data_IF_468558711116
#
_entry.id   IF_468558711116
#
_cell.length_a   1.000
_cell.length_b   1.000
_cell.length_c   1.000
_cell.angle_alpha   90.00
_cell.angle_beta   90.00
_cell.angle_gamma   90.00
#
_symmetry.space_group_name_H-M   'P 1'
#
loop_
_entity.id
_entity.type
_entity.pdbx_description
1 polymer ?
#
# COMPACT_ATOMS: atom_id res chain seq x y z
N UNK A 1 -13.50 -21.16 24.19
CA UNK A 1 -12.76 -20.54 23.07
C UNK A 1 -12.22 -19.61 23.34
N UNK A 2 -10.42 -20.45 22.81
CA UNK A 2 -9.53 -19.90 23.83
C UNK A 2 -9.48 -18.48 22.36
N UNK A 3 -8.81 -17.74 22.82
CA UNK A 3 -8.78 -16.05 22.28
C UNK A 3 -7.66 -16.72 20.88
N UNK A 4 -7.80 -16.78 19.74
CA UNK A 4 -6.67 -17.50 18.55
C UNK A 4 -5.35 -15.85 19.00
N UNK A 5 -4.35 -16.65 19.03
CA UNK A 5 -3.03 -15.51 19.26
C UNK A 5 -3.23 -14.85 18.12
N UNK A 6 -2.91 -13.51 18.29
CA UNK A 6 -3.11 -12.23 17.11
C UNK A 6 -1.89 -12.43 16.34
N UNK A 7 -2.23 -12.33 14.82
CA UNK A 7 -1.34 -12.54 13.79
C UNK A 7 -0.10 -11.07 14.16
N UNK A 8 1.11 -11.66 13.72
CA UNK A 8 2.52 -10.49 13.79
C UNK A 8 2.63 -10.72 12.59
N UNK A 9 3.97 -9.70 12.47
CA UNK A 9 4.00 -9.05 11.45
C UNK A 9 5.59 -9.90 10.94
N UNK A 10 5.85 -10.73 11.64
CA UNK A 10 7.04 -11.80 11.49
C UNK A 10 6.13 -12.97 10.93
N UNK A 11 4.96 -13.48 11.20
CA UNK A 11 3.97 -14.52 10.76
C UNK A 11 3.79 -13.60 8.88
N UNK A 12 3.82 -12.70 8.77
CA UNK A 12 3.31 -11.83 7.24
C UNK A 12 4.72 -12.39 6.35
N UNK A 13 5.81 -11.90 7.18
CA UNK A 13 7.14 -11.65 6.24
C UNK A 13 7.29 -13.16 6.01
N UNK A 14 6.87 -14.31 6.76
CA UNK A 14 7.49 -15.57 6.71
C UNK A 14 6.73 -16.43 6.02
N UNK A 15 4.80 -15.33 5.54
CA UNK A 15 4.08 -16.05 4.84
C UNK A 15 4.66 -15.91 3.19
N UNK A 16 5.00 -14.28 3.30
CA UNK A 16 5.81 -13.94 2.02
C UNK A 16 6.60 -14.74 1.25
N UNK A 17 8.00 -14.99 2.29
CA UNK A 17 9.30 -15.24 2.01
C UNK A 17 8.87 -17.06 1.35
N UNK A 18 8.30 -17.89 1.58
CA UNK A 18 7.18 -18.94 1.51
C UNK A 18 6.88 -19.14 -0.02
N UNK A 19 6.22 -18.24 -0.39
CA UNK A 19 5.23 -18.08 -1.36
C UNK A 19 5.96 -17.76 -2.62
N UNK A 20 7.14 -17.00 -2.30
CA UNK A 20 8.35 -16.85 -3.11
C UNK A 20 9.36 -17.72 -3.67
N UNK A 21 9.11 -18.55 -2.77
CA UNK A 21 9.82 -20.26 -3.02
C UNK A 21 9.38 -21.54 -3.52
N UNK A 22 7.73 -20.60 -3.72
CA UNK A 22 6.91 -21.62 -4.36
C UNK A 22 6.90 -21.90 -5.48
N UNK A 23 6.85 -23.54 -6.28
CA UNK A 23 6.27 -23.24 -7.90
C UNK A 23 5.84 -23.07 -8.19
N UNK A 24 4.62 -22.67 -7.79
CA UNK A 24 3.62 -21.94 -8.27
C UNK A 24 2.93 -20.61 -7.67
N UNK A 25 4.05 -19.90 -7.63
CA UNK A 25 4.54 -18.30 -6.87
C UNK A 25 3.51 -17.30 -7.81
N UNK A 26 3.14 -17.20 -9.20
CA UNK A 26 2.50 -16.60 -9.74
C UNK A 26 1.14 -16.83 -9.31
N UNK A 27 0.40 -17.95 -9.50
CA UNK A 27 -1.02 -17.60 -8.53
C UNK A 27 -1.36 -17.57 -6.99
N UNK A 28 -0.44 -17.83 -6.65
CA UNK A 28 -0.08 -17.81 -5.36
C UNK A 28 0.51 -16.12 -4.49
N UNK A 29 1.13 -15.65 -5.57
CA UNK A 29 1.07 -14.22 -5.10
C UNK A 29 -0.23 -13.73 -5.28
N UNK A 30 -0.91 -13.29 -6.11
CA UNK A 30 -1.95 -13.11 -5.90
C UNK A 30 -2.86 -13.58 -5.13
N UNK A 31 -3.23 -14.53 -4.59
CA UNK A 31 -3.80 -15.01 -3.24
C UNK A 31 -3.48 -14.33 -1.69
N UNK A 32 -2.03 -14.62 -1.96
CA UNK A 32 -1.41 -14.01 -0.88
C UNK A 32 -1.34 -12.26 -0.68
N UNK A 33 -1.84 -11.29 -1.75
CA UNK A 33 -1.96 -10.45 -1.98
C UNK A 33 -3.53 -9.81 -1.47
N UNK A 34 -4.47 -10.82 -1.84
CA UNK A 34 -5.94 -10.79 -1.35
C UNK A 34 -5.56 -10.80 0.07
N UNK A 35 -5.02 -11.90 0.61
CA UNK A 35 -4.99 -12.46 2.03
C UNK A 35 -4.20 -11.23 2.87
N UNK A 36 -3.08 -11.25 2.20
CA UNK A 36 -2.13 -9.75 3.30
C UNK A 36 -2.92 -7.85 2.79
N UNK A 37 -3.27 -8.06 1.72
CA UNK A 37 -3.93 -6.55 1.96
C UNK A 37 -5.22 -6.39 2.47
N UNK A 38 -5.86 -7.44 2.38
CA UNK A 38 -7.01 -7.41 3.39
C UNK A 38 -6.77 -7.04 4.86
N UNK A 39 -5.95 -8.11 5.72
CA UNK A 39 -5.32 -8.02 6.98
C UNK A 39 -4.01 -6.93 7.07
N UNK A 40 -3.88 -6.00 6.19
CA UNK A 40 -3.00 -4.88 6.46
C UNK A 40 -4.10 -3.86 6.16
N UNK A 41 -4.81 -3.69 7.31
CA UNK A 41 -5.70 -2.41 7.76
C UNK A 41 -4.44 -2.12 8.96
N UNK A 42 -3.70 -1.28 9.03
CA UNK A 42 -3.48 -0.35 9.60
C UNK A 42 -2.25 -0.97 11.00
N UNK A 43 -1.63 -1.56 11.08
CA UNK A 43 -0.39 -1.79 12.00
C UNK A 43 0.75 -2.11 11.59
N UNK A 44 0.81 -2.51 10.09
CA UNK A 44 2.58 -3.20 9.51
C UNK A 44 2.38 -2.60 7.95
N UNK A 45 3.44 -0.96 8.67
CA UNK A 45 3.67 -0.14 7.69
C UNK A 45 4.60 -0.72 6.83
N UNK A 46 5.22 -2.39 7.29
CA UNK A 46 6.44 -2.99 6.62
C UNK A 46 6.05 -3.51 5.10
N UNK A 47 4.55 -4.52 5.29
CA UNK A 47 4.44 -4.92 4.60
C UNK A 47 4.18 -5.19 2.92
N UNK A 48 3.46 -4.09 3.06
CA UNK A 48 2.92 -2.96 2.01
C UNK A 48 3.67 -3.00 0.80
N UNK A 49 5.20 -2.18 1.45
CA UNK A 49 6.34 -1.58 0.63
C UNK A 49 6.70 -3.09 0.02
N UNK A 50 7.75 -3.82 0.91
CA UNK A 50 7.74 -5.06 0.25
C UNK A 50 7.34 -6.03 -0.58
N UNK A 51 5.55 -5.44 -0.71
CA UNK A 51 4.87 -6.19 -1.34
C UNK A 51 4.92 -5.45 -2.49
N UNK A 52 4.67 -4.05 -2.65
CA UNK A 52 4.75 -3.51 -4.01
C UNK A 52 6.23 -3.72 -4.77
N UNK A 53 7.22 -3.78 -3.87
CA UNK A 53 8.82 -3.88 -4.83
C UNK A 53 8.65 -4.86 -5.25
N UNK A 54 8.15 -6.41 -4.79
CA UNK A 54 8.43 -7.47 -5.67
C UNK A 54 7.40 -7.52 -6.84
N UNK A 55 6.21 -6.25 -6.85
CA UNK A 55 5.40 -6.89 -8.00
C UNK A 55 5.81 -5.78 -9.10
N UNK A 56 6.62 -5.06 -8.68
CA UNK A 56 6.65 -4.06 -9.89
C UNK A 56 8.36 -4.99 -10.06
N UNK A 57 9.26 -5.64 -9.25
CA UNK A 57 9.76 -6.28 -10.21
C UNK A 57 9.66 -7.99 -11.20
N UNK A 58 8.10 -8.02 -10.70
CA UNK A 58 8.09 -9.17 -11.68
C UNK A 58 6.98 -8.49 -12.67
N UNK A 59 6.64 -7.31 -13.12
CA UNK A 59 6.28 -7.11 -14.16
C UNK A 59 7.35 -6.01 -15.11
N UNK A 60 8.95 -6.36 -14.05
CA UNK A 60 10.42 -5.96 -15.10
C UNK A 60 10.57 -4.02 -14.93
N UNK A 61 9.78 -3.89 -14.18
CA UNK A 61 10.31 -2.61 -13.73
C UNK A 61 10.25 -1.75 -12.06
N UNK A 62 11.68 -1.92 -12.07
CA UNK A 62 12.08 -1.29 -10.59
C UNK A 62 11.10 -0.25 -9.86
N UNK A 63 10.52 -0.07 -8.73
CA UNK A 63 10.24 0.57 -7.82
C UNK A 63 11.04 2.19 -7.67
N UNK A 64 11.11 3.22 -8.84
CA UNK A 64 11.91 4.31 -8.13
C UNK A 64 11.40 4.93 -7.18
N UNK A 65 11.75 5.32 -6.08
CA UNK A 65 11.58 5.75 -5.12
C UNK A 65 11.53 7.17 -5.37
N UNK A 66 12.61 7.83 -6.39
CA UNK A 66 12.45 9.81 -6.94
C UNK A 66 10.78 9.94 -7.54
N UNK A 67 10.70 8.86 -8.50
CA UNK A 67 9.64 8.80 -9.01
C UNK A 67 8.07 8.96 -8.26
N UNK A 68 7.91 8.12 -7.07
CA UNK A 68 6.81 7.63 -6.02
C UNK A 68 7.11 9.30 -5.28
N UNK A 69 8.49 9.43 -4.98
CA UNK A 69 8.66 10.90 -3.98
C UNK A 69 7.52 12.12 -4.88
N UNK A 70 8.59 11.71 -6.18
CA UNK A 70 7.87 12.93 -7.64
C UNK A 70 6.30 13.09 -7.28
N UNK A 71 5.78 11.74 -7.44
CA UNK A 71 4.38 11.85 -8.10
C UNK A 71 3.70 12.12 -6.83
N UNK A 72 3.99 11.73 -5.15
CA UNK A 72 3.18 12.01 -4.61
C UNK A 72 3.23 13.21 -4.01
N UNK A 73 4.37 14.15 -4.34
CA UNK A 73 4.17 15.49 -3.87
C UNK A 73 3.83 16.33 -4.68
N UNK A 74 3.23 15.55 -6.18
CA UNK A 74 2.32 16.64 -7.20
C UNK A 74 1.01 16.21 -6.65
N UNK A 75 0.24 15.19 -6.02
CA UNK A 75 -0.78 14.48 -5.62
C UNK A 75 -0.86 15.87 -4.42
N UNK A 76 0.07 15.90 -3.37
CA UNK A 76 -0.10 16.76 -2.08
C UNK A 76 -0.38 18.11 -2.69
N UNK A 77 0.25 18.98 -3.41
CA UNK A 77 0.60 19.97 -4.36
C UNK A 77 -1.07 20.20 -4.60
N UNK A 78 -1.63 19.48 -5.70
CA UNK A 78 -2.64 19.68 -6.25
C UNK A 78 -3.95 19.53 -5.40
N UNK A 79 -3.98 18.91 -4.48
CA UNK A 79 -4.75 18.67 -2.85
C UNK A 79 -4.96 19.88 -2.06
N UNK A 80 -3.34 21.10 -2.61
CA UNK A 80 -3.65 22.05 -1.59
C UNK A 80 -4.62 23.06 -2.11
N UNK A 81 -4.62 22.69 -4.02
CA UNK A 81 -5.28 23.69 -4.78
C UNK A 81 -7.16 23.20 -5.15
N UNK A 82 -7.54 23.43 -6.09
CA UNK A 82 -8.96 23.38 -6.84
C UNK A 82 -8.44 22.09 -7.80
N UNK A 83 -7.41 21.72 -8.02
CA UNK A 83 -7.42 20.67 -9.22
C UNK A 83 -7.92 19.50 -9.45
N UNK A 84 -8.50 18.44 -10.29
CA UNK A 84 -8.70 17.44 -10.00
C UNK A 84 -7.05 16.34 -9.89
N UNK A 85 -7.70 15.84 -9.03
CA UNK A 85 -7.03 15.01 -8.40
C UNK A 85 -6.66 13.28 -8.98
N UNK A 86 -7.84 12.73 -10.21
CA UNK A 86 -7.54 12.13 -10.11
C UNK A 86 -6.46 11.53 -11.64
N UNK A 87 -6.35 12.92 -12.27
CA UNK A 87 -4.61 12.39 -12.84
C UNK A 87 -3.89 12.09 -12.00
N UNK A 88 -3.71 12.71 -11.12
CA UNK A 88 -2.39 12.98 -9.93
C UNK A 88 -2.37 11.20 -9.37
N UNK A 89 -3.70 10.86 -9.12
CA UNK A 89 -4.10 9.09 -8.40
C UNK A 89 -3.37 8.33 -9.11
N UNK A 90 -3.62 8.37 -10.40
CA UNK A 90 -3.18 7.52 -11.25
C UNK A 90 -1.31 7.52 -11.97
N UNK A 91 -1.17 9.13 -11.91
CA UNK A 91 0.65 8.61 -11.84
C UNK A 91 1.03 8.50 -10.71
N UNK A 92 0.46 8.35 -9.25
CA UNK A 92 1.40 7.51 -8.46
C UNK A 92 1.05 6.05 -8.57
N UNK A 93 -0.26 5.95 -8.74
CA UNK A 93 -0.57 4.67 -9.02
C UNK A 93 0.35 3.48 -9.80
N UNK A 94 0.53 4.71 -11.20
CA UNK A 94 1.79 3.66 -12.45
C UNK A 94 3.17 4.14 -11.41
N UNK A 95 3.51 4.97 -10.81
CA UNK A 95 4.47 4.97 -10.04
C UNK A 95 4.67 3.92 -8.95
N UNK A 96 3.91 2.80 -8.81
CA UNK A 96 3.62 1.62 -8.14
C UNK A 96 3.67 2.33 -6.48
N UNK A 97 2.92 3.84 -6.29
CA UNK A 97 2.73 4.04 -4.83
C UNK A 97 1.63 3.14 -4.36
N UNK A 98 1.96 2.92 -2.80
CA UNK A 98 0.53 2.17 -2.14
C UNK A 98 -1.00 2.85 -1.95
N UNK A 99 -1.92 2.61 -1.73
CA UNK A 99 -3.00 2.82 -1.11
C UNK A 99 -2.77 3.84 -0.09
N UNK A 100 -1.76 3.24 0.71
CA UNK A 100 -1.44 4.00 2.38
C UNK A 100 -0.93 5.74 1.95
N UNK A 101 0.39 5.57 0.79
CA UNK A 101 1.20 6.59 0.78
C UNK A 101 -0.06 7.46 0.21
N UNK A 102 -0.89 7.00 -1.08
CA UNK A 102 -1.43 8.04 -1.63
C UNK A 102 -2.80 8.60 -0.94
N UNK A 103 -3.19 8.10 0.27
CA UNK A 103 -3.90 8.37 1.31
C UNK A 103 -3.52 8.90 2.37
N UNK A 104 -2.69 8.87 2.51
CA UNK A 104 -1.30 9.90 3.62
C UNK A 104 -1.26 11.48 2.52
N UNK A 105 -0.73 11.44 1.57
CA UNK A 105 -0.36 12.48 1.21
C UNK A 105 -1.64 13.21 1.07
N UNK A 106 -2.69 13.06 0.98
CA UNK A 106 -4.15 13.81 0.89
C UNK A 106 -4.55 14.13 2.07
N UNK A 107 -4.09 13.31 2.92
CA UNK A 107 -4.60 13.49 4.47
C UNK A 107 -3.32 14.97 5.11
N UNK A 108 -2.62 14.66 4.68
CA UNK A 108 -1.38 15.87 5.05
C UNK A 108 -2.43 17.72 4.57
N UNK A 109 -3.26 17.48 3.76
CA UNK A 109 -3.86 18.30 3.35
C UNK A 109 -4.91 18.59 3.84
N UNK A 110 -6.07 17.78 3.92
CA UNK A 110 -7.39 17.61 4.05
C UNK A 110 -7.53 17.48 5.14
N UNK A 111 -6.48 16.68 5.85
CA UNK A 111 -6.70 16.19 7.31
C UNK A 111 -7.71 14.73 7.40
N UNK A 112 -7.45 14.28 8.89
CA UNK A 112 -8.23 12.63 8.99
C UNK A 112 -9.87 13.13 9.17
N UNK A 113 -10.65 12.40 8.51
CA UNK A 113 -11.92 12.74 8.86
C UNK A 113 -12.22 12.55 9.97
N UNK A 114 -13.37 12.61 11.29
CA UNK A 114 -13.54 12.50 12.22
C UNK A 114 -14.94 12.10 12.63
N UNK A 115 -15.20 11.66 13.07
CA UNK A 115 -16.78 11.47 13.21
C UNK A 115 -17.56 12.26 14.20
N UNK A 116 -18.55 13.15 13.43
CA UNK A 116 -19.60 14.23 14.28
C UNK A 116 -19.86 13.25 15.68
N UNK A 117 -20.10 13.61 17.24
CA UNK A 117 -20.58 13.00 18.14
C UNK A 117 -22.23 13.77 18.00
N UNK A 118 -22.97 12.85 17.95
CA UNK A 118 -24.68 12.90 18.27
C UNK A 118 -24.87 12.55 19.97
N UNK A 119 -25.77 13.76 20.11
CA UNK A 119 -25.93 13.28 21.55
C UNK A 119 -27.67 13.72 22.00
#
# INVERSE_FOLDING_TARGET
MTPEEPIRAEDVRRAAELVKEHPQREPLSALAFELLSRQAEGRTLFAGKEHVDSLAQSHGVGRDDAEVERTLKALTAAAAGDENLVPRILDCARAYCTLYEIRHAMEEVFGAYKEPVFF
#
